data_IF_048297001434
#
_entry.id   IF_048297001434
#
_cell.length_a   1.000
_cell.length_b   1.000
_cell.length_c   1.000
_cell.angle_alpha   90.00
_cell.angle_beta   90.00
_cell.angle_gamma   90.00
#
_symmetry.space_group_name_H-M   'P 1'
#
loop_
_entity.id
_entity.type
_entity.pdbx_description
1 polymer ?
#
# COMPACT_ATOMS: atom_id res chain seq x y z
N UNK A 1 -16.82 -16.86 -15.82
CA UNK A 1 -16.45 -16.72 -14.38
C UNK A 1 -15.13 -16.44 -14.83
N UNK A 2 -14.24 -17.32 -14.78
CA UNK A 2 -12.48 -16.96 -14.17
C UNK A 2 -11.74 -15.85 -15.46
N UNK A 3 -12.50 -15.78 -16.34
CA UNK A 3 -11.92 -14.60 -17.64
C UNK A 3 -11.92 -13.50 -17.36
N UNK A 4 -13.59 -13.12 -16.38
CA UNK A 4 -13.88 -11.54 -15.63
C UNK A 4 -13.03 -11.46 -14.52
N UNK A 5 -12.87 -12.61 -13.67
CA UNK A 5 -11.78 -11.96 -12.76
C UNK A 5 -10.54 -12.24 -12.66
N UNK A 6 -10.07 -12.50 -14.21
CA UNK A 6 -8.64 -12.18 -14.81
C UNK A 6 -8.73 -10.62 -15.35
N UNK A 7 -9.83 -10.18 -15.96
CA UNK A 7 -9.81 -8.45 -16.42
C UNK A 7 -9.46 -7.47 -15.07
N UNK A 8 -10.12 -7.92 -14.47
CA UNK A 8 -10.17 -6.88 -12.65
C UNK A 8 -9.04 -7.24 -12.36
N UNK A 9 -8.31 -8.17 -12.07
CA UNK A 9 -7.13 -8.19 -11.54
C UNK A 9 -6.10 -7.63 -12.48
N UNK A 10 -6.25 -7.68 -13.72
CA UNK A 10 -4.76 -6.76 -14.72
C UNK A 10 -5.42 -5.04 -14.81
N UNK A 11 -6.75 -4.96 -14.71
CA UNK A 11 -7.14 -3.36 -14.38
C UNK A 11 -6.81 -2.90 -12.87
N UNK A 12 -6.41 -3.18 -11.53
CA UNK A 12 -6.26 -3.43 -10.59
C UNK A 12 -4.61 -3.28 -10.49
N UNK A 13 -4.05 -4.33 -11.32
CA UNK A 13 -2.59 -3.75 -11.65
C UNK A 13 -1.93 -2.87 -12.10
N UNK A 14 -2.78 -2.75 -13.60
CA UNK A 14 -2.67 -0.86 -13.92
C UNK A 14 -2.70 -0.07 -12.93
N UNK A 15 -3.66 0.27 -12.17
CA UNK A 15 -4.16 1.06 -11.45
C UNK A 15 -3.06 1.30 -10.07
N UNK A 16 -2.49 0.14 -9.66
CA UNK A 16 -1.65 -0.46 -8.41
C UNK A 16 -0.56 0.84 -8.67
N UNK A 17 0.24 1.16 -10.02
CA UNK A 17 1.25 2.63 -9.85
C UNK A 17 0.73 3.68 -9.05
N UNK A 18 -0.28 4.22 -9.70
CA UNK A 18 -1.19 5.57 -9.25
C UNK A 18 -1.02 5.47 -7.64
N UNK A 19 -1.75 3.63 -7.14
CA UNK A 19 -1.62 3.78 -6.10
C UNK A 19 -0.37 3.91 -4.77
N UNK A 20 0.50 3.52 -5.94
CA UNK A 20 1.74 3.59 -5.15
C UNK A 20 2.44 5.03 -5.21
N UNK A 21 2.32 5.75 -5.94
CA UNK A 21 2.47 6.76 -5.96
C UNK A 21 1.60 7.88 -4.77
N UNK A 22 0.72 7.85 -4.86
CA UNK A 22 -0.12 8.43 -3.61
C UNK A 22 0.01 7.64 -2.48
N UNK A 23 0.48 6.38 -2.28
CA UNK A 23 1.53 6.15 -0.50
C UNK A 23 2.54 7.07 -0.62
N UNK A 24 3.18 6.94 -1.41
CA UNK A 24 4.49 7.50 -1.79
C UNK A 24 4.72 8.96 -1.44
N UNK A 25 3.79 10.24 -1.62
CA UNK A 25 3.38 11.07 -1.87
C UNK A 25 3.10 11.48 -0.29
N UNK A 26 1.90 10.92 0.11
CA UNK A 26 1.26 10.89 2.07
C UNK A 26 2.32 10.74 2.94
N UNK A 27 3.53 9.22 2.39
CA UNK A 27 4.82 9.12 3.30
C UNK A 27 5.35 10.60 3.72
N UNK A 28 5.83 11.50 2.32
CA UNK A 28 6.27 12.31 2.58
C UNK A 28 5.97 13.74 3.02
N UNK A 29 4.81 13.72 2.92
CA UNK A 29 3.81 14.57 3.91
C UNK A 29 3.60 14.30 5.04
N UNK A 30 4.13 12.75 5.55
CA UNK A 30 4.19 12.64 7.06
C UNK A 30 5.33 13.09 7.62
N UNK A 31 6.53 12.54 6.67
CA UNK A 31 7.90 12.96 7.08
C UNK A 31 7.94 14.61 7.34
N UNK A 32 7.53 15.41 6.27
CA UNK A 32 7.04 16.93 6.74
C UNK A 32 6.49 17.22 8.19
N UNK A 33 5.92 16.47 8.63
CA UNK A 33 4.87 16.97 9.77
C UNK A 33 3.56 17.23 9.08
N UNK A 34 3.36 17.01 8.03
CA UNK A 34 1.75 17.30 7.29
C UNK A 34 0.44 16.44 9.07
N UNK A 35 -0.42 17.22 9.66
CA UNK A 35 -1.32 16.73 10.65
C UNK A 35 -2.08 15.82 10.28
N UNK A 36 -2.65 16.29 8.90
CA UNK A 36 -3.67 14.70 8.44
C UNK A 36 -3.05 13.81 7.86
N UNK A 37 -1.90 13.77 7.36
CA UNK A 37 -1.01 12.89 6.64
C UNK A 37 -0.97 11.44 7.03
N UNK A 38 -0.50 11.14 8.32
CA UNK A 38 -0.56 10.16 8.75
C UNK A 38 -2.40 9.13 8.53
N UNK A 39 -3.09 10.05 8.79
CA UNK A 39 -4.30 9.55 8.91
C UNK A 39 -4.83 9.01 7.54
N UNK A 40 -4.22 9.94 6.56
CA UNK A 40 -4.78 9.72 5.15
C UNK A 40 -3.69 8.52 4.57
N UNK A 41 -2.87 8.56 5.00
CA UNK A 41 -1.91 7.22 4.76
C UNK A 41 -2.39 5.73 5.07
N UNK A 42 -3.09 5.78 6.34
CA UNK A 42 -4.08 5.13 6.79
C UNK A 42 -4.96 4.37 6.46
N UNK A 43 -5.70 5.20 5.66
CA UNK A 43 -6.66 4.99 5.32
C UNK A 43 -6.37 4.16 3.77
N UNK A 44 -5.16 4.90 2.59
CA UNK A 44 -4.69 4.22 1.59
C UNK A 44 -4.54 3.04 1.83
N UNK A 45 -3.40 2.28 3.13
CA UNK A 45 -3.20 1.25 3.61
C UNK A 45 -4.36 0.03 3.71
N UNK A 46 -5.51 0.79 4.23
CA UNK A 46 -6.41 0.32 4.64
C UNK A 46 -7.21 -0.53 3.39
N UNK A 47 -7.20 0.67 2.36
CA UNK A 47 -7.64 0.07 1.02
C UNK A 47 -7.12 -0.61 0.47
N UNK A 48 -5.67 -0.97 0.54
CA UNK A 48 -5.17 -1.61 -0.25
C UNK A 48 -5.34 -3.32 0.46
N UNK A 49 -4.81 -3.16 1.70
CA UNK A 49 -5.28 -4.36 2.32
C UNK A 49 -6.79 -5.13 2.16
N UNK A 50 -7.84 -4.53 1.81
CA UNK A 50 -9.29 -4.83 1.96
C UNK A 50 -9.22 -5.23 0.10
N UNK A 51 -8.89 -4.26 -0.74
CA UNK A 51 -8.66 -4.42 -2.35
C UNK A 51 -7.75 -5.81 -2.49
N UNK A 52 -6.61 -5.80 -2.23
CA UNK A 52 -5.58 -7.08 -2.45
C UNK A 52 -6.13 -8.27 -2.11
N UNK A 53 -6.67 -8.67 -1.79
CA UNK A 53 -7.11 -10.04 -1.43
C UNK A 53 -8.28 -10.12 -2.34
N UNK A 54 -9.08 -9.50 -2.35
CA UNK A 54 -10.44 -9.65 -3.08
C UNK A 54 -9.74 -9.83 -4.51
N UNK A 55 -8.94 -9.23 -4.84
CA UNK A 55 -8.07 -9.60 -6.42
C UNK A 55 -6.83 -10.43 -6.08
N UNK A 56 -6.84 -11.46 -4.90
CA UNK A 56 -6.08 -12.54 -4.78
C UNK A 56 -4.20 -12.00 -5.39
N UNK A 57 -3.76 -10.80 -4.72
CA UNK A 57 -2.73 -10.23 -3.96
C UNK A 57 -2.63 -10.28 -2.63
N UNK A 58 -2.25 -11.18 -2.20
CA UNK A 58 -1.85 -11.76 -0.64
C UNK A 58 -1.02 -10.97 -0.04
N UNK A 59 0.16 -10.66 -0.60
CA UNK A 59 1.22 -9.84 -0.12
C UNK A 59 0.56 -8.32 -0.11
N UNK A 60 0.15 -7.59 -1.54
CA UNK A 60 -0.03 -6.63 -1.28
C UNK A 60 -1.26 -6.43 -0.02
N UNK A 61 -2.15 -7.36 0.10
CA UNK A 61 -2.91 -7.53 1.58
C UNK A 61 -2.41 -7.32 3.16
N UNK A 62 -1.13 -8.12 3.00
CA UNK A 62 -0.56 -8.44 4.13
C UNK A 62 0.50 -7.20 4.58
N UNK A 63 1.06 -6.55 3.36
CA UNK A 63 1.57 -5.43 3.70
C UNK A 63 0.76 -3.79 4.06
N UNK A 64 0.15 -3.92 3.42
CA UNK A 64 -1.32 -2.75 3.66
C UNK A 64 -1.93 -2.93 4.84
N UNK A 65 -1.96 -4.27 5.58
CA UNK A 65 -3.04 -4.62 6.99
C UNK A 65 -1.50 -4.08 7.82
N UNK A 66 -0.10 -4.57 8.00
CA UNK A 66 0.67 -3.81 8.35
C UNK A 66 0.92 -2.60 8.33
N UNK A 67 0.92 -1.94 7.54
CA UNK A 67 1.09 -0.42 7.34
C UNK A 67 -0.58 0.18 8.16
N UNK A 68 -1.04 -0.02 8.23
CA UNK A 68 -2.52 0.63 8.92
C UNK A 68 -2.04 0.28 10.21
N UNK A 69 -1.93 -1.04 10.36
CA UNK A 69 -1.67 -1.09 12.06
C UNK A 69 -0.64 -0.19 12.59
N UNK A 70 0.72 0.07 11.52
CA UNK A 70 1.63 0.78 12.14
C UNK A 70 1.20 2.09 11.87
N UNK A 71 0.68 2.58 11.25
CA UNK A 71 0.11 3.79 11.06
C UNK A 71 -0.90 4.37 12.63
N UNK A 72 -2.42 3.16 12.56
CA UNK A 72 -2.99 3.09 13.37
C UNK A 72 -2.52 3.63 15.27
N UNK A 73 -1.07 2.55 15.03
CA UNK A 73 -0.72 2.80 16.69
C UNK A 73 -0.15 4.38 16.80
N UNK A 74 0.58 4.95 15.80
CA UNK A 74 1.23 6.14 15.71
C UNK A 74 0.11 7.31 15.90
N UNK A 75 -0.84 7.09 15.13
CA UNK A 75 -2.07 7.67 15.91
C UNK A 75 -2.40 8.23 17.01
N UNK A 76 -2.73 6.55 17.46
CA UNK A 76 -3.08 6.21 18.65
C UNK A 76 -2.01 6.60 20.10
N UNK A 77 -0.93 7.08 19.65
CA UNK A 77 -0.04 7.17 20.63
C UNK A 77 -0.08 8.92 20.85
N UNK A 78 -0.80 9.48 20.01
CA UNK A 78 -0.96 10.65 19.93
C UNK A 78 0.27 11.36 20.24
N UNK A 79 1.36 11.55 20.11
CA UNK A 79 2.84 11.62 20.15
C UNK A 79 3.48 12.17 18.76
N UNK A 80 4.53 13.45 18.72
CA UNK A 80 5.14 13.38 17.91
C UNK A 80 6.07 12.60 16.95
N UNK A 81 5.70 12.24 15.68
CA UNK A 81 6.47 11.07 14.89
C UNK A 81 7.99 11.18 15.04
N UNK A 82 8.67 10.57 15.55
CA UNK A 82 9.83 9.92 15.05
C UNK A 82 10.55 9.58 13.88
N UNK A 83 11.83 10.20 13.45
CA UNK A 83 12.30 9.73 12.06
C UNK A 83 12.28 8.13 12.49
N UNK A 84 12.11 6.98 13.37
CA UNK A 84 12.03 5.85 13.01
C UNK A 84 10.78 5.42 12.36
N UNK A 85 9.74 6.32 12.91
CA UNK A 85 8.57 5.68 12.60
C UNK A 85 8.46 6.03 11.15
N UNK A 86 9.12 7.50 11.25
CA UNK A 86 9.02 7.21 9.49
C UNK A 86 9.78 5.84 8.63
N UNK A 87 10.58 6.07 9.33
CA UNK A 87 11.50 5.01 8.52
C UNK A 87 10.99 3.63 8.11
N UNK A 88 9.87 3.21 9.48
CA UNK A 88 8.69 1.92 9.52
C UNK A 88 7.91 2.08 8.56
N UNK A 89 7.46 2.95 8.28
CA UNK A 89 6.23 3.90 7.23
C UNK A 89 6.92 3.39 5.96
N UNK A 90 7.91 4.08 5.19
CA UNK A 90 9.05 3.82 4.14
C UNK A 90 9.24 2.56 4.26
N UNK A 91 9.57 1.96 5.13
CA UNK A 91 9.63 0.08 4.60
C UNK A 91 8.30 -0.83 4.69
N UNK A 92 7.34 -0.47 5.11
CA UNK A 92 6.15 -0.79 4.58
C UNK A 92 5.39 -0.22 3.52
N UNK A 93 5.73 0.89 2.87
CA UNK A 93 5.34 1.53 1.49
C UNK A 93 6.05 0.84 0.66
N UNK A 94 7.60 1.14 0.76
CA UNK A 94 8.62 0.29 -0.11
C UNK A 94 8.05 -1.40 -0.18
N UNK A 95 7.69 -2.28 0.94
CA UNK A 95 7.41 -3.35 0.69
C UNK A 95 5.92 -3.94 -0.06
N UNK A 96 5.16 -2.86 -0.17
CA UNK A 96 3.96 -2.90 -0.74
C UNK A 96 4.27 -2.30 -2.15
N UNK A 97 5.16 -1.66 -2.63
CA UNK A 97 5.50 -1.74 -4.01
C UNK A 97 6.42 -2.62 -4.89
N UNK A 98 7.02 -2.85 -3.98
CA UNK A 98 7.64 -4.49 -4.45
C UNK A 98 6.72 -5.78 -4.82
N UNK A 99 5.49 -5.54 -3.72
CA UNK A 99 4.44 -7.03 -3.88
C UNK A 99 3.83 -6.28 -5.36
N UNK A 100 3.43 -5.49 -5.52
CA UNK A 100 2.93 -4.79 -6.71
C UNK A 100 3.82 -5.15 -8.03
N UNK A 101 5.37 -4.77 -8.16
CA UNK A 101 6.16 -5.39 -9.11
C UNK A 101 6.31 -6.51 -9.60
N UNK A 102 6.30 -7.53 -8.14
CA UNK A 102 6.54 -8.81 -8.40
C UNK A 102 4.92 -9.57 -9.01
N UNK A 103 4.04 -8.73 -8.75
CA UNK A 103 2.76 -9.12 -9.61
C UNK A 103 2.37 -8.99 -10.72
N UNK A 104 2.79 -7.55 -10.86
CA UNK A 104 3.21 -7.43 -12.60
C UNK A 104 3.77 -8.18 -13.54
N UNK A 105 5.02 -8.14 -12.44
CA UNK A 105 6.17 -9.38 -13.50
C UNK A 105 5.42 -10.67 -13.90
N UNK A 106 5.03 -11.55 -12.70
CA UNK A 106 4.53 -12.61 -12.67
C UNK A 106 3.42 -12.42 -13.61
N UNK A 107 2.52 -11.64 -14.12
CA UNK A 107 1.12 -11.56 -15.04
C UNK A 107 1.60 -11.26 -16.60
N UNK A 108 2.92 -10.19 -16.55
CA UNK A 108 3.63 -10.12 -17.90
C UNK A 108 4.29 -11.39 -18.59
N UNK A 109 4.83 -12.68 -18.10
CA UNK A 109 5.90 -13.66 -18.40
C UNK A 109 4.64 -14.30 -18.48
N UNK A 110 3.09 -14.09 -17.86
CA UNK A 110 2.28 -15.64 -18.30
C UNK A 110 1.44 -15.24 -19.70
N UNK A 111 1.84 -13.82 -20.23
CA UNK A 111 1.18 -13.20 -21.03
C UNK A 111 1.74 -13.45 -22.54
N UNK A 112 3.10 -13.93 -22.32
CA UNK A 112 3.96 -14.49 -23.83
C UNK A 112 4.06 -15.62 -23.84
#
# INVERSE_FOLDING_TARGET
>A
MAEALRGLKREYLRDSVARVAELEELLAQVGQGSGDALDRLRRALHRLAGSGGSYGFADVSRHGRAGEETARRLIDAGVPLQPADVTALTQVVSAVRTAFETARAAEGDSAS
#
